data_IF_321421194153
#
_entry.id   IF_321421194153
#
_cell.length_a   1.000
_cell.length_b   1.000
_cell.length_c   1.000
_cell.angle_alpha   90.00
_cell.angle_beta   90.00
_cell.angle_gamma   90.00
#
_symmetry.space_group_name_H-M   'P 1'
#
loop_
_entity.id
_entity.type
_entity.pdbx_description
1 polymer ?
#
# COMPACT_ATOMS: atom_id res chain seq x y z
N UNK A 1 1.59 9.22 -3.81
CA UNK A 1 2.26 9.26 -4.71
C UNK A 1 3.88 9.07 -4.98
N UNK A 2 4.71 8.66 -4.00
CA UNK A 2 5.84 7.74 -4.70
C UNK A 2 5.81 6.56 -4.24
N UNK A 3 4.78 6.22 -3.57
CA UNK A 3 4.76 4.49 -3.38
C UNK A 3 3.70 3.96 -4.33
N UNK A 4 2.77 5.07 -5.09
CA UNK A 4 2.30 4.75 -6.54
C UNK A 4 3.75 4.45 -7.18
N UNK A 5 4.68 5.01 -7.65
CA UNK A 5 5.41 5.03 -8.50
C UNK A 5 6.33 4.13 -8.12
N UNK A 6 6.86 3.53 -6.79
CA UNK A 6 7.55 2.36 -6.57
C UNK A 6 7.02 1.32 -7.12
N UNK A 7 5.83 0.97 -6.15
CA UNK A 7 5.06 -0.12 -6.18
C UNK A 7 3.90 -0.49 -7.30
N UNK A 8 2.96 0.21 -8.16
CA UNK A 8 2.18 0.10 -9.08
C UNK A 8 2.80 -0.42 -10.56
N UNK A 9 2.59 -1.01 -11.51
CA UNK A 9 2.96 -1.35 -12.45
C UNK A 9 2.09 -0.70 -13.40
N UNK A 10 2.77 0.25 -14.03
CA UNK A 10 2.55 1.18 -14.97
C UNK A 10 1.78 2.28 -14.08
N UNK A 11 1.79 2.69 -13.09
CA UNK A 11 1.77 4.25 -12.84
C UNK A 11 2.56 5.22 -13.44
N UNK A 12 1.45 6.44 -13.74
CA UNK A 12 2.27 7.64 -14.58
C UNK A 12 1.31 8.80 -14.28
N UNK A 13 2.57 10.12 -14.15
CA UNK A 13 2.06 11.53 -13.72
C UNK A 13 0.68 11.85 -14.21
N UNK A 14 0.18 11.33 -15.07
CA UNK A 14 -1.17 11.78 -15.84
C UNK A 14 -2.25 11.65 -15.03
N UNK A 15 -2.39 10.86 -13.63
CA UNK A 15 -2.93 10.45 -12.79
C UNK A 15 -2.75 10.62 -11.24
N UNK A 16 -1.79 11.98 -11.47
CA UNK A 16 -1.51 12.79 -10.08
C UNK A 16 -2.15 14.21 -9.81
N UNK A 17 -2.97 14.64 -11.27
CA UNK A 17 -3.20 15.78 -11.45
C UNK A 17 -4.59 15.40 -10.94
N UNK A 18 -5.49 15.79 -9.98
CA UNK A 18 -6.81 16.23 -10.19
C UNK A 18 -7.67 16.59 -11.08
N UNK A 19 -7.77 16.68 -12.33
CA UNK A 19 -8.44 17.20 -13.34
C UNK A 19 -9.53 16.53 -13.98
N UNK A 20 -10.45 17.80 -14.17
CA UNK A 20 -12.15 16.93 -14.77
C UNK A 20 -11.96 18.08 -16.10
N UNK A 21 -12.33 16.72 -17.30
CA UNK A 21 -12.13 15.56 -17.02
C UNK A 21 -10.99 15.22 -17.26
N UNK A 22 -10.50 13.82 -16.44
CA UNK A 22 -9.02 13.24 -16.36
C UNK A 22 -8.37 13.02 -17.44
N UNK A 23 -7.04 13.03 -17.76
CA UNK A 23 -6.58 13.12 -18.88
C UNK A 23 -6.71 11.55 -19.13
N UNK A 24 -6.31 10.87 -18.14
CA UNK A 24 -6.15 9.47 -18.08
C UNK A 24 -7.71 8.34 -17.55
N UNK A 25 -7.34 7.44 -17.70
CA UNK A 25 -8.60 6.61 -16.82
C UNK A 25 -8.26 5.96 -15.68
N UNK A 26 -8.96 5.66 -14.27
CA UNK A 26 -8.20 4.54 -13.50
C UNK A 26 -6.93 3.08 -14.30
N UNK A 27 -6.03 3.61 -13.07
CA UNK A 27 -4.97 1.97 -13.35
C UNK A 27 -5.99 0.74 -13.27
N UNK A 28 -5.62 -0.01 -14.35
CA UNK A 28 -6.68 -1.25 -14.89
C UNK A 28 -5.69 -2.11 -15.30
N UNK A 29 -6.26 -3.57 -14.98
CA UNK A 29 -5.30 -4.84 -15.34
C UNK A 29 -6.57 -5.63 -16.74
N UNK A 30 -6.03 -5.89 -17.59
CA UNK A 30 -6.65 -6.81 -18.54
C UNK A 30 -6.75 -8.35 -18.61
N UNK A 31 -5.46 -8.72 -18.32
CA UNK A 31 -4.88 -10.25 -18.31
C UNK A 31 -4.66 -10.47 -16.65
N UNK A 32 -4.76 -11.97 -16.83
CA UNK A 32 -4.42 -12.72 -15.69
C UNK A 32 -2.77 -12.50 -15.18
N UNK A 33 -2.19 -12.69 -16.50
CA UNK A 33 -0.55 -12.27 -16.31
C UNK A 33 -0.33 -11.23 -15.65
N UNK A 34 -0.71 -9.89 -16.55
CA UNK A 34 -0.68 -8.71 -15.70
C UNK A 34 -1.14 -8.39 -14.11
N UNK A 35 -1.75 -9.69 -13.77
CA UNK A 35 -2.01 -9.63 -12.32
C UNK A 35 -0.63 -9.94 -11.51
N UNK A 36 -0.23 -11.18 -12.13
CA UNK A 36 1.14 -12.21 -10.88
C UNK A 36 2.22 -11.16 -11.69
N UNK A 37 2.19 -10.48 -12.84
CA UNK A 37 3.65 -9.27 -13.14
C UNK A 37 3.57 -7.99 -11.87
N UNK A 38 2.43 -7.68 -11.67
CA UNK A 38 1.88 -6.85 -11.05
C UNK A 38 2.65 -7.08 -9.07
N UNK A 39 2.08 -8.40 -8.92
CA UNK A 39 2.85 -8.89 -7.50
C UNK A 39 4.32 -8.61 -7.47
N UNK A 40 5.12 -9.19 -8.27
CA UNK A 40 6.11 -9.32 -8.76
C UNK A 40 7.17 -8.05 -8.93
N UNK A 41 6.34 -7.02 -9.81
CA UNK A 41 6.59 -5.23 -9.45
C UNK A 41 6.73 -5.15 -8.24
N UNK A 42 5.68 -5.28 -7.06
CA UNK A 42 5.78 -4.96 -5.92
C UNK A 42 6.45 -5.31 -5.14
N UNK A 43 6.62 -6.92 -5.53
CA UNK A 43 7.85 -7.35 -4.70
C UNK A 43 9.14 -6.72 -4.92
N UNK A 44 9.48 -6.67 -6.05
CA UNK A 44 11.28 -6.06 -6.37
C UNK A 44 10.67 -4.71 -5.50
N UNK A 45 10.32 -3.98 -6.14
CA UNK A 45 10.37 -2.13 -5.70
C UNK A 45 10.31 -2.09 -4.07
N UNK A 46 9.70 -3.48 -3.40
CA UNK A 46 9.90 -3.33 -2.09
C UNK A 46 11.00 -4.18 -1.44
N UNK A 47 11.45 -5.26 -2.04
CA UNK A 47 13.39 -5.72 -2.17
C UNK A 47 14.22 -4.36 -2.60
N UNK A 48 13.79 -3.85 -2.94
CA UNK A 48 15.03 -2.99 -2.98
C UNK A 48 15.05 -1.29 -2.24
N UNK A 49 13.92 -1.42 -0.99
CA UNK A 49 13.59 0.08 -0.59
C UNK A 49 15.44 0.74 0.16
N UNK A 50 16.25 0.78 -0.28
CA UNK A 50 17.95 1.16 -0.18
C UNK A 50 18.29 1.78 -1.22
N UNK A 51 17.51 1.45 -2.46
CA UNK A 51 17.46 2.13 -3.94
C UNK A 51 16.74 3.34 -3.97
N UNK A 52 16.24 3.09 -3.03
CA UNK A 52 15.53 4.85 -3.26
C UNK A 52 15.23 5.60 -2.30
N UNK A 53 15.08 6.98 -2.91
CA UNK A 53 15.50 8.50 -2.38
C UNK A 53 15.26 8.43 -1.25
N UNK A 54 13.98 7.78 -0.65
CA UNK A 54 13.31 8.15 0.61
C UNK A 54 13.95 7.44 1.66
N UNK A 55 14.07 7.80 2.78
CA UNK A 55 14.80 7.33 3.80
C UNK A 55 13.51 5.97 4.03
N UNK A 56 13.17 5.40 3.64
CA UNK A 56 12.50 3.97 3.72
C UNK A 56 13.23 2.62 4.73
N UNK A 57 12.63 2.04 5.66
CA UNK A 57 13.07 0.79 6.33
C UNK A 57 12.24 -0.12 6.42
N UNK A 58 12.49 -0.92 6.51
CA UNK A 58 11.50 -2.46 6.55
C UNK A 58 11.38 -2.36 8.08
N UNK A 59 10.25 -3.23 8.78
CA UNK A 59 9.59 -3.01 9.82
C UNK A 59 10.48 -4.01 10.78
N UNK A 60 11.08 -4.96 10.08
CA UNK A 60 11.72 -5.22 11.06
C UNK A 60 13.11 -4.57 11.88
N UNK A 61 13.32 -5.10 13.65
CA UNK A 61 14.54 -4.02 14.03
C UNK A 61 16.04 -4.18 13.55
N UNK A 62 16.16 -4.99 12.72
CA UNK A 62 17.71 -5.33 11.61
C UNK A 62 17.35 -4.84 10.37
N UNK A 63 16.52 -4.34 10.20
CA UNK A 63 15.81 -3.69 8.56
C UNK A 63 16.27 -4.94 7.45
N UNK A 64 15.50 -5.86 8.23
CA UNK A 64 15.37 -7.17 6.96
C UNK A 64 13.97 -7.01 6.35
N UNK A 65 13.82 -7.88 5.44
CA UNK A 65 12.84 -7.63 4.39
C UNK A 65 11.52 -8.71 5.23
N UNK A 66 10.47 -7.75 5.67
CA UNK A 66 9.37 -8.77 6.23
C UNK A 66 8.35 -9.21 4.95
N UNK A 67 7.58 -9.97 5.29
CA UNK A 67 6.85 -11.03 3.99
C UNK A 67 5.82 -10.03 3.51
N UNK A 68 5.23 -10.18 2.62
CA UNK A 68 4.23 -9.53 2.20
C UNK A 68 3.16 -10.60 2.13
N UNK A 69 1.77 -10.09 2.64
CA UNK A 69 0.94 -10.96 2.80
C UNK A 69 -0.59 -10.33 1.70
N UNK A 70 -0.78 -11.26 0.96
CA UNK A 70 -1.64 -11.82 -0.26
C UNK A 70 -2.94 -12.26 -0.04
N UNK A 71 -3.55 -11.52 0.00
CA UNK A 71 -5.01 -11.69 0.66
C UNK A 71 -6.13 -12.00 -0.94
N UNK A 72 -7.06 -13.31 -0.87
CA UNK A 72 -7.95 -13.18 -2.26
C UNK A 72 -9.36 -13.19 -1.37
N UNK A 73 -10.32 -12.52 -1.64
CA UNK A 73 -11.48 -12.64 -1.76
C UNK A 73 -12.34 -13.20 -2.68
N UNK A 74 -12.86 -14.41 -2.80
CA UNK A 74 -13.27 -15.07 -3.54
C UNK A 74 -15.13 -15.64 -3.46
N UNK A 75 -15.78 -15.54 -4.31
CA UNK A 75 -16.80 -16.32 -4.13
C UNK A 75 -16.69 -17.49 -3.58
N UNK A 76 -17.30 -18.28 -2.82
CA UNK A 76 -17.49 -20.21 -2.81
C UNK A 76 -17.61 -20.23 -3.86
N UNK A 77 -18.62 -20.13 -4.91
CA UNK A 77 -18.61 -20.54 -6.06
C UNK A 77 -18.65 -19.89 -6.95
N UNK A 78 -18.20 -19.81 -8.03
CA UNK A 78 -18.32 -18.57 -9.62
C UNK A 78 -17.56 -19.45 -10.63
N UNK A 79 -18.27 -20.44 -10.72
CA UNK A 79 -17.47 -21.09 -11.87
C UNK A 79 -19.17 -20.39 -13.46
N UNK A 80 -18.44 -20.22 -14.34
CA UNK A 80 -19.22 -19.29 -15.56
C UNK A 80 -18.88 -20.19 -16.64
N UNK A 81 -19.61 -20.41 -17.11
CA UNK A 81 -20.43 -21.49 -18.68
C UNK A 81 -20.31 -20.08 -19.72
N UNK A 82 -19.52 -19.14 -20.24
CA UNK A 82 -20.27 -18.25 -20.87
C UNK A 82 -20.59 -18.94 -22.65
N UNK A 83 -20.07 -19.99 -22.89
CA UNK A 83 -20.67 -20.02 -23.75
C UNK A 83 -21.85 -21.48 -24.64
N UNK A 84 -22.82 -21.79 -23.07
CA UNK A 84 -24.01 -22.04 -22.84
C UNK A 84 -24.61 -21.11 -21.60
N UNK A 85 -24.30 -20.46 -21.87
CA UNK A 85 -24.97 -18.77 -20.77
C UNK A 85 -25.25 -19.57 -19.25
N UNK A 86 -24.71 -20.62 -19.10
CA UNK A 86 -24.88 -21.04 -17.34
C UNK A 86 -23.64 -20.94 -16.62
N UNK A 87 -24.27 -21.32 -15.27
CA UNK A 87 -22.83 -20.77 -14.09
C UNK A 87 -23.72 -21.65 -12.88
N UNK A 88 -22.57 -21.73 -12.35
CA UNK A 88 -22.76 -22.40 -10.81
C UNK A 88 -21.96 -20.77 -9.83
N UNK A 89 -23.34 -20.41 -8.72
CA UNK A 89 -22.75 -19.65 -8.08
C UNK A 89 -23.03 -19.47 -6.89
N UNK A 90 -22.39 -19.83 -5.28
CA UNK A 90 -22.64 -18.77 -4.16
C UNK A 90 -22.08 -17.42 -3.72
N UNK A 91 -22.96 -17.14 -3.41
CA UNK A 91 -22.61 -15.93 -2.56
C UNK A 91 -21.67 -15.42 -1.36
N UNK A 92 -21.40 -16.90 -0.84
CA UNK A 92 -20.88 -16.46 0.57
C UNK A 92 -19.30 -15.94 -0.26
N UNK A 93 -18.87 -15.16 0.62
CA UNK A 93 -17.32 -14.21 0.36
C UNK A 93 -16.26 -15.31 1.11
N UNK A 94 -15.19 -15.91 0.65
CA UNK A 94 -14.44 -16.58 1.67
C UNK A 94 -13.17 -15.81 1.31
N UNK A 95 -12.54 -15.50 2.27
CA UNK A 95 -11.37 -15.35 2.63
C UNK A 95 -10.22 -15.90 3.01
N UNK A 96 -9.13 -16.03 1.67
CA UNK A 96 -8.08 -16.64 2.24
C UNK A 96 -6.42 -15.91 2.00
N UNK A 97 -5.94 -15.97 3.39
CA UNK A 97 -4.50 -15.20 3.13
C UNK A 97 -3.31 -15.89 2.89
N UNK A 98 -2.42 -15.58 2.12
CA UNK A 98 -1.12 -16.18 2.29
C UNK A 98 0.36 -15.04 2.48
N UNK A 99 1.34 -15.58 3.20
CA UNK A 99 2.49 -15.03 3.00
C UNK A 99 3.51 -15.28 2.34
N UNK A 100 4.17 -14.46 1.53
CA UNK A 100 4.68 -14.20 0.84
C UNK A 100 6.31 -13.74 1.63
N UNK A 101 7.16 -14.80 1.87
CA UNK A 101 8.31 -15.26 2.66
C UNK A 101 9.47 -15.65 2.16
N UNK A 102 9.92 -14.90 1.09
CA UNK A 102 11.17 -15.46 -0.60
C UNK A 102 12.58 -14.63 0.68
N UNK A 103 13.25 -15.39 0.68
CA UNK A 103 14.40 -15.05 1.34
C UNK A 103 15.01 -14.12 0.06
N UNK A 104 15.79 -12.84 0.20
CA UNK A 104 16.00 -12.13 -0.47
C UNK A 104 16.75 -12.49 -1.18
N UNK A 105 17.70 -13.37 -1.09
CA UNK A 105 19.12 -13.60 -1.62
C UNK A 105 19.00 -14.65 -3.27
N UNK A 106 17.51 -15.20 -2.98
CA UNK A 106 17.50 -15.30 -4.83
C UNK A 106 16.73 -14.43 -5.84
N UNK A 107 16.84 -13.11 -5.51
CA UNK A 107 16.67 -12.22 -6.40
C UNK A 107 15.80 -11.45 -7.39
N UNK A 108 14.69 -12.29 -7.55
CA UNK A 108 13.28 -11.73 -7.85
C UNK A 108 12.26 -12.56 -7.59
N UNK A 109 10.87 -12.33 -7.32
CA UNK A 109 9.93 -13.06 -7.23
C UNK A 109 9.37 -13.28 -8.63
N UNK A 110 8.86 -15.05 -8.90
CA UNK A 110 7.77 -15.16 -9.81
C UNK A 110 6.54 -15.80 -9.16
N UNK A 111 5.28 -14.94 -9.05
CA UNK A 111 4.52 -15.01 -8.19
C UNK A 111 3.55 -16.41 -8.88
N UNK A 112 3.48 -16.34 -10.48
CA UNK A 112 2.70 -17.16 -10.77
C UNK A 112 3.38 -18.89 -10.95
N UNK A 113 4.80 -19.15 -10.25
CA UNK A 113 5.24 -20.20 -10.01
C UNK A 113 4.65 -20.54 -8.42
N UNK A 114 5.14 -19.27 -7.84
CA UNK A 114 4.83 -19.37 -5.76
C UNK A 114 3.38 -19.59 -6.23
N UNK A 115 2.50 -19.67 -6.41
CA UNK A 115 1.11 -19.41 -6.36
C UNK A 115 0.54 -20.53 -6.87
N UNK A 116 1.91 -21.16 -7.72
CA UNK A 116 0.89 -22.80 -8.60
C UNK A 116 0.32 -23.50 -7.83
N UNK A 117 0.29 -23.99 -6.79
CA UNK A 117 -0.39 -24.58 -6.59
C UNK A 117 -1.78 -23.90 -6.18
N UNK A 118 -1.72 -22.62 -5.43
CA UNK A 118 -3.05 -22.20 -5.59
C UNK A 118 -3.34 -21.54 -6.44
N UNK A 119 -4.60 -22.49 -7.20
CA UNK A 119 -5.53 -21.90 -8.28
C UNK A 119 -6.56 -21.18 -8.12
N UNK A 120 -5.96 -19.80 -8.43
CA UNK A 120 -6.67 -18.79 -8.08
C UNK A 120 -7.17 -18.70 -9.11
N UNK A 121 -9.20 -18.67 -8.69
CA UNK A 121 -10.18 -18.87 -9.83
C UNK A 121 -10.71 -17.14 -9.96
N UNK A 122 -10.25 -16.66 -10.87
CA UNK A 122 -10.54 -15.54 -11.93
C UNK A 122 -11.92 -15.17 -11.74
N UNK A 123 -12.31 -15.94 -12.39
CA UNK A 123 -14.01 -15.91 -12.39
C UNK A 123 -15.01 -15.93 -11.21
N UNK A 124 -14.45 -16.20 -10.00
CA UNK A 124 -14.89 -15.79 -8.35
C UNK A 124 -14.33 -15.20 -7.89
N UNK A 125 -13.07 -14.64 -8.39
CA UNK A 125 -12.16 -13.50 -7.76
C UNK A 125 -12.96 -11.93 -7.52
N UNK A 126 -13.21 -11.40 -6.46
CA UNK A 126 -14.11 -10.46 -6.32
C UNK A 126 -13.42 -9.43 -5.57
N UNK A 127 -11.97 -9.48 -5.39
CA UNK A 127 -11.24 -8.81 -4.97
C UNK A 127 -9.54 -9.29 -4.20
N UNK A 128 -8.34 -8.62 -4.68
CA UNK A 128 -6.92 -9.62 -4.25
C UNK A 128 -6.36 -8.14 -3.14
N UNK A 129 -5.79 -8.31 -2.36
CA UNK A 129 -5.25 -7.27 -1.71
C UNK A 129 -3.81 -7.59 -1.06
N UNK A 130 -2.87 -7.13 -1.95
CA UNK A 130 -0.89 -7.13 -1.67
C UNK A 130 -1.05 -6.19 -0.38
N UNK A 131 -0.34 -6.79 0.80
CA UNK A 131 0.22 -6.22 2.01
C UNK A 131 1.28 -6.27 2.10
N UNK A 132 1.79 -4.99 2.85
CA UNK A 132 2.79 -4.68 3.31
C UNK A 132 3.15 -3.59 3.85
N UNK A 133 4.68 -3.63 5.15
CA UNK A 133 4.56 -2.25 5.88
C UNK A 133 6.13 -1.88 5.42
N UNK A 134 6.51 -0.34 5.58
CA UNK A 134 7.47 0.31 5.43
C UNK A 134 7.55 1.13 6.52
N UNK A 135 8.86 1.41 7.38
CA UNK A 135 8.98 2.55 8.28
C UNK A 135 9.62 3.48 7.19
N UNK A 136 9.68 5.50 8.30
CA UNK A 136 10.22 5.75 7.42
C UNK A 136 10.30 7.13 8.53
N UNK A 137 11.19 8.11 8.46
CA UNK A 137 11.56 9.31 9.52
C UNK A 137 11.27 10.85 8.78
N UNK A 138 10.26 11.19 8.92
CA UNK A 138 9.91 12.73 8.08
C UNK A 138 10.93 13.66 9.05
N UNK A 139 11.95 14.23 8.62
CA UNK A 139 12.42 15.58 9.06
C UNK A 139 11.43 16.82 8.59
N UNK A 140 11.04 17.45 9.25
CA UNK A 140 10.59 18.97 8.75
C UNK A 140 11.73 19.91 8.31
N UNK A 141 11.37 20.06 6.95
CA UNK A 141 12.37 21.12 6.40
C UNK A 141 12.14 22.29 6.71
N UNK A 142 11.51 22.83 6.97
CA UNK A 142 10.46 24.54 7.50
C UNK A 142 9.55 24.29 8.88
N UNK A 143 10.15 25.24 9.40
CA UNK A 143 9.46 25.75 10.97
C UNK A 143 10.30 25.81 12.02
N UNK A 144 9.58 25.50 13.40
CA UNK A 144 10.87 25.72 14.35
C UNK A 144 10.94 24.28 14.53
N UNK A 145 12.70 24.23 15.37
CA UNK A 145 13.16 22.81 15.08
C UNK A 145 12.92 22.31 16.32
N UNK A 146 11.69 21.12 15.51
CA UNK A 146 11.05 20.11 16.39
C UNK A 146 11.63 18.66 15.90
N UNK A 147 11.68 17.93 17.08
CA UNK A 147 12.08 16.43 16.47
C UNK A 147 11.17 15.69 15.46
N UNK A 148 11.73 14.87 14.52
CA UNK A 148 11.64 14.33 13.32
C UNK A 148 10.43 13.39 14.23
N UNK A 149 9.34 13.58 13.07
CA UNK A 149 8.04 12.36 13.28
C UNK A 149 8.67 10.67 12.43
N UNK A 150 8.32 10.31 13.19
CA UNK A 150 8.29 8.68 12.58
C UNK A 150 7.24 7.90 12.05
N UNK A 151 7.19 7.49 11.07
CA UNK A 151 5.97 6.95 10.43
C UNK A 151 6.26 5.64 10.17
N UNK A 152 5.39 4.50 10.37
CA UNK A 152 4.74 3.35 9.92
C UNK A 152 3.93 3.56 8.48
N UNK A 153 4.20 3.23 7.35
CA UNK A 153 2.86 3.22 6.27
C UNK A 153 2.76 1.81 6.20
N UNK A 154 1.29 1.56 6.12
CA UNK A 154 0.54 -0.15 6.16
C UNK A 154 0.15 0.82 4.60
N UNK A 155 1.08 -0.53 3.70
CA UNK A 155 0.54 -0.14 2.28
C UNK A 155 -0.32 -1.50 1.92
N UNK A 156 -1.28 -0.91 1.47
CA UNK A 156 -1.93 -1.63 0.15
C UNK A 156 -2.48 -1.69 -1.14
N UNK A 157 -2.21 -2.86 -2.41
CA UNK A 157 -2.51 -2.47 -3.36
C UNK A 157 -3.62 -3.92 -3.75
N UNK A 158 -4.50 -2.82 -3.94
CA UNK A 158 -5.98 -3.46 -4.03
C UNK A 158 -6.11 -3.40 -5.71
N UNK A 159 -6.63 -4.42 -5.60
CA UNK A 159 -7.09 -5.36 -7.22
C UNK A 159 -8.53 -5.74 -6.95
N UNK A 160 -9.49 -4.97 -7.55
CA UNK A 160 -10.72 -4.60 -7.52
C UNK A 160 -11.58 -5.43 -8.81
N UNK A 161 -12.09 -6.63 -8.76
CA UNK A 161 -12.80 -7.27 -9.63
C UNK A 161 -14.28 -7.20 -9.29
N UNK A 162 -14.82 -6.34 -8.63
CA UNK A 162 -16.28 -6.69 -8.33
C UNK A 162 -17.05 -6.88 -9.24
N UNK A 163 -17.10 -6.27 -10.18
CA UNK A 163 -17.66 -5.93 -11.49
C UNK A 163 -17.90 -6.69 -12.66
N UNK A 164 -16.87 -8.02 -12.19
CA UNK A 164 -16.47 -8.91 -13.34
C UNK A 164 -16.98 -8.80 -15.15
N UNK A 165 -16.65 -7.30 -15.05
CA UNK A 165 -16.29 -6.49 -16.55
C UNK A 165 -15.32 -7.14 -17.42
N UNK A 166 -13.94 -7.93 -17.16
CA UNK A 166 -13.10 -8.32 -17.54
C UNK A 166 -11.92 -6.88 -17.37
N UNK A 167 -12.23 -6.00 -16.36
CA UNK A 167 -11.35 -4.62 -15.95
C UNK A 167 -11.14 -5.00 -14.93
N UNK A 168 -9.81 -5.10 -14.28
CA UNK A 168 -9.47 -5.27 -12.76
C UNK A 168 -8.78 -3.77 -12.29
N UNK A 169 -9.54 -3.24 -11.66
CA UNK A 169 -8.96 -1.47 -11.47
C UNK A 169 -8.27 -2.45 -10.24
N UNK A 170 -7.07 -1.16 -10.03
CA UNK A 170 -5.68 -1.24 -9.41
C UNK A 170 -5.47 -0.21 -8.42
N UNK A 171 -5.50 -0.01 -7.44
CA UNK A 171 -5.10 1.29 -6.31
C UNK A 171 -4.20 1.08 -5.43
N UNK A 172 -3.80 1.73 -4.71
CA UNK A 172 -2.66 1.78 -3.45
C UNK A 172 -3.15 2.66 -2.44
N UNK A 173 -3.25 2.23 -1.03
CA UNK A 173 -3.51 2.70 -0.05
C UNK A 173 -2.26 2.90 0.64
N UNK A 174 -2.31 3.87 1.58
CA UNK A 174 -1.02 3.92 2.57
C UNK A 174 -1.24 4.53 3.59
N UNK A 175 -1.60 3.88 4.79
CA UNK A 175 -2.33 4.78 5.71
C UNK A 175 -0.76 5.14 7.10
N UNK A 176 -1.34 6.45 7.01
CA UNK A 176 0.20 6.72 7.80
C UNK A 176 0.33 6.34 8.99
N UNK A 177 0.48 5.55 9.96
CA UNK A 177 0.58 5.26 11.43
C UNK A 177 1.64 5.81 12.32
N UNK A 178 1.76 7.21 13.23
CA UNK A 178 2.75 7.56 13.64
C UNK A 178 3.35 6.86 14.60
N UNK A 179 3.93 6.93 14.62
CA UNK A 179 5.61 5.91 16.00
C UNK A 179 6.32 6.53 16.78
N UNK A 180 6.54 6.54 18.06
CA UNK A 180 7.92 6.72 18.71
C UNK A 180 9.16 6.98 18.26
N UNK A 181 9.77 8.43 17.29
CA UNK A 181 10.87 8.23 17.45
C UNK A 181 11.54 7.61 18.77
N UNK A 182 12.93 6.68 18.83
CA UNK A 182 14.07 6.97 19.77
C UNK A 182 15.04 7.40 19.07
N UNK A 183 15.74 8.51 19.70
CA UNK A 183 16.75 9.34 18.94
C UNK A 183 17.36 10.33 19.69
N UNK A 184 18.66 10.62 19.76
CA UNK A 184 19.52 12.15 20.92
C UNK A 184 19.20 12.82 20.52
N UNK A 185 18.33 13.83 20.39
CA UNK A 185 18.20 15.17 20.05
C UNK A 185 19.01 15.83 20.82
N UNK A 186 20.43 16.57 19.44
CA UNK A 186 21.20 17.35 20.01
C UNK A 186 20.70 19.27 20.22
N UNK A 187 19.80 19.29 20.03
CA UNK A 187 19.16 21.10 20.30
C UNK A 187 19.37 21.57 21.44
N UNK A 188 19.93 22.65 21.77
CA UNK A 188 20.09 23.85 22.67
C UNK A 188 18.75 24.43 22.45
N UNK A 189 17.10 24.28 22.58
CA UNK A 189 16.72 25.55 22.60
C UNK A 189 15.40 25.23 22.96
N UNK A 190 14.82 26.10 24.09
CA UNK A 190 13.47 26.64 25.08
C UNK A 190 12.04 26.00 24.15
N UNK A 191 11.71 24.38 24.15
CA UNK A 191 10.75 24.29 23.79
C UNK A 191 9.44 24.38 24.65
N UNK A 192 9.88 25.13 25.75
CA UNK A 192 8.82 25.65 26.85
C UNK A 192 7.60 26.36 26.71
N UNK A 193 8.39 27.54 26.34
CA UNK A 193 7.60 28.75 25.84
C UNK A 193 6.90 28.34 24.34
N UNK A 194 7.26 28.07 23.54
CA UNK A 194 6.43 27.92 22.19
C UNK A 194 4.89 26.56 22.58
N UNK A 195 5.55 25.92 23.16
CA UNK A 195 4.69 25.01 24.08
C UNK A 195 3.22 25.74 25.15
N UNK A 196 3.78 26.71 25.86
CA UNK A 196 2.95 27.41 26.48
C UNK A 196 2.22 28.73 26.07
N UNK A 197 3.08 28.91 24.89
CA UNK A 197 1.97 30.10 23.80
C UNK A 197 1.30 29.48 23.11
N UNK A 198 1.40 28.28 22.58
CA UNK A 198 0.40 27.08 21.66
C UNK A 198 -1.07 27.30 22.50
N UNK A 199 -0.36 26.69 23.88
CA UNK A 199 -1.88 26.01 24.59
C UNK A 199 -2.22 27.19 25.36
N UNK A 200 -2.18 29.01 25.49
CA UNK A 200 -2.26 29.89 25.86
C UNK A 200 -3.73 30.50 24.98
N UNK A 201 -3.08 30.65 23.48
CA UNK A 201 -3.43 30.78 22.37
C UNK A 201 -5.01 29.65 22.11
N UNK A 202 -4.44 28.31 22.45
CA UNK A 202 -6.07 27.54 22.21
C UNK A 202 -6.78 27.81 23.00
N UNK A 203 -6.52 28.31 24.76
CA UNK A 203 -7.49 28.43 25.64
C UNK A 203 -8.44 29.84 25.22
N UNK A 204 -7.64 30.79 24.55
CA UNK A 204 -8.02 32.13 23.99
C UNK A 204 -8.76 31.69 23.23
N UNK A 205 -8.99 31.06 22.15
CA UNK A 205 -9.65 30.85 20.82
C UNK A 205 -11.04 29.89 21.35
N UNK A 206 -10.69 29.39 22.20
CA UNK A 206 -12.08 28.32 22.96
C UNK A 206 -12.90 29.71 23.67
N UNK A 207 -12.07 30.40 24.25
CA UNK A 207 -13.21 31.68 25.22
C UNK A 207 -13.43 32.53 24.60
N UNK A 208 -13.36 32.77 23.06
CA UNK A 208 -13.84 33.89 22.21
C UNK A 208 -14.70 33.26 21.77
N UNK A 209 -14.39 32.04 20.85
CA UNK A 209 -15.95 30.77 20.42
C UNK A 209 -17.35 30.55 21.61
N UNK A 210 -17.23 30.87 22.66
CA UNK A 210 -18.18 30.44 23.29
C UNK A 210 -18.91 31.64 24.05
#
# INVERSE_FOLDING_TARGET
ITFSHLFLKGWDSTREINAYPPAAGPLALYKIQDFYDTIDYAFDGYSKLNETIGPYSYTDDHNEMGGMKLCLRQYKKGIIFGFNESYVFDEEIVETCYNITKDVTDGKLSSKEYFKDLEINFSALVKATLSFAIKTVNFKAAGPITPPDCYRFDIAIVFDNRDHDGQMLLSLDAEPIRLTCQGDVHYIIDNQVDSFLRSLLNFLVIIICV
#
